data_IF_933734718221
#
_entry.id   IF_933734718221
#
_cell.length_a   1.000
_cell.length_b   1.000
_cell.length_c   1.000
_cell.angle_alpha   90.00
_cell.angle_beta   90.00
_cell.angle_gamma   90.00
#
_symmetry.space_group_name_H-M   'P 1'
#
loop_
_entity.id
_entity.type
_entity.pdbx_description
1 polymer ?
#
# COMPACT_ATOMS: atom_id res chain seq x y z
N UNK A 1 9.17 94.79 -6.13
CA UNK A 1 9.05 93.10 -6.30
C UNK A 1 8.17 92.83 -5.90
N UNK A 2 7.13 92.77 -7.46
CA UNK A 2 6.19 92.32 -6.60
C UNK A 2 5.52 90.90 -8.19
N UNK A 3 5.21 89.96 -6.83
CA UNK A 3 4.51 88.49 -6.98
C UNK A 3 4.67 88.18 -8.64
N UNK A 4 4.76 87.02 -8.68
CA UNK A 4 4.35 86.50 -10.37
C UNK A 4 4.06 85.48 -9.82
N UNK A 5 2.79 84.85 -9.65
CA UNK A 5 1.91 83.69 -9.33
C UNK A 5 1.48 83.06 -10.60
N UNK A 6 1.69 82.21 -11.32
CA UNK A 6 1.45 81.02 -12.04
C UNK A 6 0.00 80.59 -12.02
N UNK A 7 -1.48 80.99 -12.55
CA UNK A 7 -2.68 80.70 -12.09
C UNK A 7 -2.44 79.13 -13.36
N UNK A 8 -2.89 78.49 -12.82
CA UNK A 8 -3.13 76.97 -13.18
C UNK A 8 -4.87 77.23 -14.57
N UNK A 9 -4.28 76.50 -15.55
CA UNK A 9 -5.30 75.87 -16.40
C UNK A 9 -5.86 74.60 -16.28
N UNK A 10 -7.35 74.36 -16.57
CA UNK A 10 -7.85 73.33 -16.24
C UNK A 10 -8.24 72.24 -16.92
N UNK A 11 -8.33 71.11 -16.58
CA UNK A 11 -9.15 70.10 -17.38
C UNK A 11 -8.37 69.41 -18.36
N UNK A 12 -7.86 68.00 -18.14
CA UNK A 12 -7.52 66.85 -18.33
C UNK A 12 -8.07 65.50 -18.49
N UNK A 13 -9.16 65.03 -18.06
CA UNK A 13 -9.49 64.03 -17.75
C UNK A 13 -8.84 62.56 -18.51
N UNK A 14 -8.13 62.10 -18.14
CA UNK A 14 -7.79 60.65 -18.06
C UNK A 14 -8.17 59.59 -17.43
N UNK A 15 -9.14 59.22 -17.57
CA UNK A 15 -10.39 58.31 -16.93
C UNK A 15 -9.45 57.11 -17.49
N UNK A 16 -8.18 56.28 -16.25
CA UNK A 16 -7.32 54.80 -16.31
C UNK A 16 -9.22 54.13 -16.09
N UNK A 17 -9.25 53.71 -17.41
CA UNK A 17 -9.88 52.19 -17.41
C UNK A 17 -9.44 50.99 -16.77
N UNK A 18 -9.76 50.79 -15.99
CA UNK A 18 -9.73 49.69 -15.17
C UNK A 18 -10.19 48.08 -15.73
N UNK A 19 -9.36 47.67 -16.62
CA UNK A 19 -10.06 46.35 -17.51
C UNK A 19 -10.64 45.37 -15.93
N UNK A 20 -11.77 45.20 -16.53
CA UNK A 20 -12.25 43.70 -15.79
C UNK A 20 -11.86 42.69 -15.42
N UNK A 21 -11.17 42.03 -14.43
CA UNK A 21 -10.57 41.41 -14.09
C UNK A 21 -11.07 39.91 -14.36
N UNK A 22 -11.29 39.32 -15.74
CA UNK A 22 -12.22 37.97 -16.11
C UNK A 22 -11.80 36.84 -15.65
N UNK A 23 -12.74 36.87 -14.18
CA UNK A 23 -12.43 35.23 -13.60
C UNK A 23 -12.33 34.39 -14.58
N UNK A 24 -11.20 33.34 -14.59
CA UNK A 24 -11.19 32.07 -15.25
C UNK A 24 -11.88 31.31 -14.45
N UNK A 25 -12.70 30.78 -15.45
CA UNK A 25 -13.78 29.52 -15.03
C UNK A 25 -12.62 28.61 -14.53
N UNK A 26 -13.19 27.51 -13.32
CA UNK A 26 -12.50 26.56 -13.23
C UNK A 26 -11.86 25.40 -14.29
N UNK A 27 -11.09 25.42 -14.76
CA UNK A 27 -10.54 24.30 -15.29
C UNK A 27 -10.97 22.83 -14.88
N UNK A 28 -12.04 22.17 -15.56
CA UNK A 28 -12.29 20.79 -14.65
C UNK A 28 -11.13 20.12 -15.30
N UNK A 29 -10.37 19.36 -13.89
CA UNK A 29 -9.34 18.75 -14.26
C UNK A 29 -10.27 16.86 -14.63
N UNK A 30 -9.23 16.70 -15.99
CA UNK A 30 -9.77 15.37 -16.32
C UNK A 30 -9.89 14.25 -15.04
N UNK A 31 -11.20 13.82 -15.48
CA UNK A 31 -11.55 12.97 -14.11
C UNK A 31 -10.94 11.53 -15.00
N UNK A 32 -10.27 11.39 -13.83
CA UNK A 32 -9.19 9.76 -13.94
C UNK A 32 -10.06 8.88 -14.23
N UNK A 33 -9.92 7.91 -15.50
CA UNK A 33 -11.02 6.47 -15.09
C UNK A 33 -11.07 5.51 -14.43
N UNK A 34 -12.15 5.17 -14.28
CA UNK A 34 -12.18 4.73 -13.11
C UNK A 34 -11.39 3.51 -12.69
N UNK A 35 -10.56 3.16 -11.41
CA UNK A 35 -9.43 2.17 -11.18
C UNK A 35 -9.84 1.15 -11.47
N UNK A 36 -9.63 -0.15 -12.14
CA UNK A 36 -10.49 -1.27 -12.27
C UNK A 36 -10.58 -1.79 -10.98
N UNK A 37 -11.81 -2.25 -10.36
CA UNK A 37 -12.28 -2.66 -9.40
C UNK A 37 -11.63 -4.44 -8.85
N UNK A 38 -10.78 -4.82 -9.89
CA UNK A 38 -10.37 -5.70 -8.93
C UNK A 38 -8.74 -5.78 -9.52
N UNK A 39 -7.81 -5.75 -8.49
CA UNK A 39 -6.54 -5.63 -8.98
C UNK A 39 -5.80 -6.89 -8.91
N UNK A 40 -5.17 -7.33 -10.15
CA UNK A 40 -4.01 -8.39 -10.41
C UNK A 40 -3.46 -8.48 -9.28
N UNK A 41 -3.49 -10.45 -9.02
CA UNK A 41 -3.14 -10.92 -8.35
C UNK A 41 -1.11 -10.69 -8.80
N UNK A 42 -0.56 -10.46 -7.53
CA UNK A 42 1.05 -10.40 -7.82
C UNK A 42 1.99 -11.48 -7.39
N UNK A 43 2.18 -12.05 -8.79
CA UNK A 43 2.92 -13.26 -8.65
C UNK A 43 4.47 -13.29 -9.05
N UNK A 44 4.55 -13.95 -8.21
CA UNK A 44 6.46 -13.85 -7.56
C UNK A 44 6.94 -15.63 -8.77
N UNK A 45 7.77 -15.72 -9.26
CA UNK A 45 8.42 -17.03 -9.77
C UNK A 45 9.82 -16.88 -9.19
N UNK A 46 10.53 -16.00 -8.91
CA UNK A 46 12.26 -15.85 -8.60
C UNK A 46 12.04 -16.24 -7.13
N UNK A 47 13.29 -16.96 -6.74
CA UNK A 47 13.64 -16.81 -5.14
C UNK A 47 13.25 -15.31 -4.65
N UNK A 48 12.85 -15.18 -3.56
CA UNK A 48 12.96 -14.15 -2.96
C UNK A 48 13.88 -14.27 -1.83
N UNK A 49 14.91 -13.39 -1.61
CA UNK A 49 16.34 -13.41 -1.11
C UNK A 49 16.06 -12.75 0.46
N UNK A 50 16.73 -13.28 1.28
CA UNK A 50 16.96 -11.94 2.69
C UNK A 50 17.21 -10.32 2.46
N UNK A 51 16.56 -9.84 2.67
CA UNK A 51 16.83 -8.04 2.74
C UNK A 51 15.85 -7.68 1.67
N UNK A 52 15.03 -8.67 0.85
CA UNK A 52 14.12 -8.45 0.28
C UNK A 52 12.89 -8.35 0.83
N UNK A 53 11.74 -7.22 -0.27
CA UNK A 53 10.53 -6.85 0.43
C UNK A 53 9.44 -6.87 -0.72
N UNK A 54 8.78 -7.93 -1.13
CA UNK A 54 7.76 -7.74 -1.68
C UNK A 54 6.42 -7.64 -1.36
N UNK A 55 5.69 -6.33 -1.87
CA UNK A 55 4.67 -5.59 -1.29
C UNK A 55 3.48 -6.43 -2.80
N UNK A 56 2.42 -7.23 -2.24
CA UNK A 56 1.19 -7.08 -3.51
C UNK A 56 0.19 -6.15 -2.89
N UNK A 57 -0.04 -4.88 -3.29
CA UNK A 57 -0.84 -3.46 -3.48
C UNK A 57 -2.19 -3.88 -3.88
N UNK A 58 -3.41 -3.88 -2.72
CA UNK A 58 -4.66 -3.87 -3.60
C UNK A 58 -5.35 -5.04 -3.75
N UNK A 59 -4.23 -6.32 -3.66
CA UNK A 59 -4.52 -7.70 -3.42
C UNK A 59 -3.45 -9.02 -3.11
N UNK A 60 -3.77 -9.98 -3.72
CA UNK A 60 -3.34 -10.93 -3.42
C UNK A 60 -1.95 -11.32 -3.85
N UNK A 61 -0.63 -12.09 -3.27
CA UNK A 61 0.37 -12.10 -3.47
C UNK A 61 0.49 -13.63 -3.72
N UNK A 62 1.13 -14.37 -4.16
CA UNK A 62 1.52 -15.42 -4.88
C UNK A 62 3.41 -15.70 -4.96
N UNK A 63 3.94 -16.51 -4.53
CA UNK A 63 4.88 -16.83 -4.63
C UNK A 63 5.23 -18.19 -4.67
N UNK A 64 5.77 -18.81 -6.51
CA UNK A 64 6.03 -19.88 -6.67
C UNK A 64 7.65 -20.17 -6.55
N UNK A 65 8.02 -20.00 -5.40
CA UNK A 65 9.43 -19.68 -5.30
C UNK A 65 9.90 -19.75 -3.65
N UNK A 66 11.27 -20.59 -3.04
CA UNK A 66 11.82 -20.30 -2.00
C UNK A 66 11.98 -18.86 -1.45
N UNK A 67 11.45 -18.61 -0.21
CA UNK A 67 11.45 -17.54 0.34
C UNK A 67 12.68 -17.73 1.58
N UNK A 68 13.46 -17.29 1.77
CA UNK A 68 14.50 -17.30 2.27
C UNK A 68 14.34 -16.04 3.73
N UNK A 69 15.29 -16.84 4.40
CA UNK A 69 15.16 -15.86 6.08
C UNK A 69 15.43 -14.47 5.93
N UNK A 70 15.03 -13.57 6.30
CA UNK A 70 14.91 -11.85 6.35
C UNK A 70 14.89 -11.61 5.53
N UNK A 71 13.63 -12.26 4.40
CA UNK A 71 12.74 -11.81 3.46
C UNK A 71 11.31 -11.97 3.50
N UNK A 72 10.84 -10.27 3.39
CA UNK A 72 9.51 -10.12 3.74
C UNK A 72 8.81 -10.18 1.98
N UNK A 73 7.06 -10.88 2.68
CA UNK A 73 6.35 -10.70 1.80
C UNK A 73 4.76 -10.01 2.55
N UNK A 74 4.39 -9.08 1.84
CA UNK A 74 3.60 -7.80 2.46
C UNK A 74 2.30 -8.15 1.38
N UNK A 75 1.17 -8.30 2.17
CA UNK A 75 -0.11 -8.19 0.62
C UNK A 75 -1.53 -7.66 1.74
N UNK A 76 -2.16 -6.74 0.61
CA UNK A 76 -3.47 -6.45 1.74
C UNK A 76 -4.75 -7.11 1.46
N UNK A 77 -4.11 -8.55 0.42
CA UNK A 77 -5.27 -9.66 0.84
C UNK A 77 -4.48 -10.54 1.19
N UNK A 78 -4.60 -11.86 0.60
CA UNK A 78 -4.11 -13.08 0.75
C UNK A 78 -2.39 -13.67 0.61
N UNK A 79 -1.86 -14.38 1.03
CA UNK A 79 -0.26 -14.88 0.35
C UNK A 79 -0.35 -16.31 0.04
N UNK A 80 0.15 -16.53 -0.35
CA UNK A 80 0.15 -18.01 -0.94
C UNK A 80 1.95 -18.15 -1.60
N UNK A 81 1.99 -19.03 -0.26
CA UNK A 81 3.79 -19.58 -0.64
C UNK A 81 3.66 -21.59 -0.95
N UNK A 82 4.05 -20.98 -2.28
CA UNK A 82 3.87 -22.41 -3.05
C UNK A 82 5.93 -23.10 -2.68
N UNK A 83 6.36 -23.05 -2.03
CA UNK A 83 7.53 -23.34 -1.66
C UNK A 83 8.52 -23.23 -0.18
N UNK A 84 9.46 -23.36 0.38
CA UNK A 84 10.13 -23.18 1.64
C UNK A 84 9.79 -21.42 2.34
N UNK A 85 8.67 -21.71 2.95
CA UNK A 85 8.40 -19.96 3.65
C UNK A 85 9.39 -20.19 4.59
N UNK A 86 10.57 -19.40 4.74
CA UNK A 86 11.31 -18.89 5.89
C UNK A 86 11.30 -17.51 6.05
N UNK A 87 11.11 -17.07 5.85
CA UNK A 87 10.97 -15.24 5.74
C UNK A 87 10.18 -15.08 6.33
N UNK A 88 9.27 -13.44 6.67
CA UNK A 88 8.31 -13.03 6.81
C UNK A 88 6.87 -13.25 5.97
N UNK A 89 6.16 -13.26 6.61
CA UNK A 89 4.76 -13.14 6.00
C UNK A 89 3.42 -12.29 6.15
N UNK A 90 2.77 -11.18 6.26
CA UNK A 90 2.20 -10.29 6.67
C UNK A 90 1.09 -9.95 5.88
N UNK A 91 0.22 -10.69 5.97
CA UNK A 91 -1.26 -10.83 4.71
C UNK A 91 -2.66 -9.62 5.68
N UNK A 92 -3.25 -9.52 4.74
CA UNK A 92 -4.06 -8.71 5.44
C UNK A 92 -3.81 -7.03 5.93
N UNK A 93 -2.40 -6.57 5.31
CA UNK A 93 -1.94 -5.69 6.16
C UNK A 93 -2.73 -4.22 6.04
N UNK A 94 -3.93 -4.29 5.73
CA UNK A 94 -5.06 -2.92 6.05
C UNK A 94 -6.09 -3.39 6.46
N UNK A 95 -6.01 -4.24 7.51
CA UNK A 95 -6.57 -4.62 8.28
C UNK A 95 -8.02 -5.46 7.91
N UNK A 96 -7.39 -6.32 6.73
CA UNK A 96 -9.03 -7.36 6.09
C UNK A 96 -8.23 -8.54 7.36
N UNK A 97 -9.20 -8.53 8.03
CA UNK A 97 -8.87 -9.89 8.67
C UNK A 97 -9.83 -11.14 8.40
N UNK A 98 -10.02 -11.36 7.12
CA UNK A 98 -10.52 -12.28 6.19
C UNK A 98 -9.47 -12.86 5.56
N UNK A 99 -8.06 -12.13 5.31
CA UNK A 99 -7.40 -12.95 4.58
C UNK A 99 -6.85 -14.21 5.20
N UNK A 100 -5.94 -14.71 4.58
CA UNK A 100 -4.95 -16.31 4.63
C UNK A 100 -3.88 -15.94 4.47
N UNK A 101 -2.92 -16.63 4.99
CA UNK A 101 -1.38 -17.23 4.73
C UNK A 101 -1.53 -18.78 4.05
N UNK A 102 -1.12 -18.98 3.05
CA UNK A 102 -1.07 -20.81 2.61
C UNK A 102 0.44 -20.76 2.39
N UNK A 103 0.94 -21.69 3.02
CA UNK A 103 2.30 -22.40 3.16
C UNK A 103 2.45 -23.48 2.69
N UNK A 104 3.26 -24.40 1.54
CA UNK A 104 3.39 -25.60 1.76
C UNK A 104 4.38 -25.95 2.76
N UNK A 105 5.32 -25.18 2.84
CA UNK A 105 6.71 -25.64 4.34
C UNK A 105 6.42 -24.00 5.38
N UNK A 106 5.86 -24.50 6.52
CA UNK A 106 5.68 -23.56 7.24
C UNK A 106 6.88 -23.88 8.15
N UNK A 107 7.90 -22.83 7.71
CA UNK A 107 9.10 -21.93 8.50
C UNK A 107 9.60 -20.77 8.65
N UNK A 108 9.06 -20.35 8.78
CA UNK A 108 8.88 -18.64 8.50
C UNK A 108 9.40 -18.32 10.12
N UNK A 109 9.58 -17.14 10.13
CA UNK A 109 10.60 -16.16 11.19
C UNK A 109 9.12 -15.42 11.86
N UNK A 110 8.13 -15.05 10.84
CA UNK A 110 6.97 -14.55 11.46
C UNK A 110 5.80 -14.64 10.26
N UNK A 111 4.62 -15.20 11.06
CA UNK A 111 3.66 -14.75 10.06
C UNK A 111 2.65 -13.42 10.73
N UNK A 112 1.69 -12.93 10.32
CA UNK A 112 1.07 -11.63 10.30
C UNK A 112 -0.61 -11.55 9.27
N UNK A 113 -1.65 -11.72 10.20
CA UNK A 113 -2.76 -11.32 9.61
C UNK A 113 -4.02 -10.03 10.59
N UNK A 114 -3.56 -9.11 9.66
CA UNK A 114 -4.30 -8.10 10.20
C UNK A 114 -3.76 -7.65 11.49
N UNK A 115 -2.84 -7.35 11.59
CA UNK A 115 -1.55 -6.93 12.79
C UNK A 115 -1.64 -8.03 13.73
N UNK A 116 -2.43 -9.34 13.88
CA UNK A 116 -2.00 -9.96 14.64
C UNK A 116 -1.23 -11.12 14.17
N UNK A 117 -0.39 -11.29 15.33
CA UNK A 117 1.09 -12.16 14.59
C UNK A 117 1.45 -13.47 15.66
N UNK A 118 2.39 -14.33 14.84
CA UNK A 118 3.12 -15.43 15.96
C UNK A 118 4.81 -15.20 14.98
N UNK A 119 5.29 -15.24 16.27
CA UNK A 119 6.96 -15.09 15.81
C UNK A 119 7.29 -16.75 15.74
N UNK A 120 9.24 -16.90 15.19
CA UNK A 120 9.10 -18.13 15.30
C UNK A 120 9.29 -19.23 16.29
N UNK A 121 9.41 -18.73 17.34
CA UNK A 121 9.42 -19.71 18.78
C UNK A 121 8.10 -20.22 19.13
N UNK A 122 6.92 -19.52 18.58
CA UNK A 122 5.54 -20.15 18.85
C UNK A 122 5.45 -21.24 17.68
N UNK A 123 6.04 -21.01 16.37
CA UNK A 123 5.42 -21.40 15.59
C UNK A 123 6.59 -22.89 15.10
N UNK A 124 7.45 -22.46 15.98
CA UNK A 124 8.57 -23.98 16.35
C UNK A 124 7.67 -24.70 16.96
N UNK A 125 6.89 -24.85 18.17
CA UNK A 125 6.44 -25.33 18.50
C UNK A 125 4.82 -25.83 18.26
N UNK A 126 4.56 -25.02 17.33
CA UNK A 126 3.16 -26.24 16.55
C UNK A 126 3.58 -27.14 15.82
N UNK A 127 3.04 -28.29 16.15
CA UNK A 127 2.96 -29.51 15.34
C UNK A 127 2.87 -29.47 14.18
N UNK A 128 2.83 -28.54 13.19
CA UNK A 128 2.33 -28.14 12.02
C UNK A 128 3.75 -27.85 11.31
N UNK A 129 4.46 -27.55 12.10
CA UNK A 129 6.26 -26.60 11.88
C UNK A 129 6.40 -27.49 10.87
N UNK A 130 7.10 -27.41 9.63
CA UNK A 130 7.63 -27.50 8.26
C UNK A 130 6.41 -28.40 7.37
N UNK A 131 5.25 -28.25 7.84
CA UNK A 131 4.09 -29.23 7.48
C UNK A 131 3.36 -27.62 6.34
N UNK A 132 2.52 -28.19 4.79
CA UNK A 132 1.70 -27.47 4.61
C UNK A 132 0.28 -27.44 5.53
N UNK A 133 0.66 -25.91 5.37
CA UNK A 133 -0.48 -25.18 6.31
C UNK A 133 -1.15 -24.45 5.47
N UNK A 134 -2.68 -24.13 5.99
CA UNK A 134 -3.61 -22.66 6.27
C UNK A 134 -3.42 -21.86 7.55
N UNK A 135 -2.99 -20.37 7.21
CA UNK A 135 -3.09 -19.54 8.88
C UNK A 135 -4.34 -18.81 8.10
N UNK A 136 -5.14 -18.35 9.42
CA UNK A 136 -6.43 -18.00 9.17
C UNK A 136 -6.43 -16.98 10.96
N UNK A 137 -7.24 -15.95 11.03
CA UNK A 137 -7.58 -14.99 12.02
C UNK A 137 -8.97 -15.50 12.21
N UNK A 138 -9.22 -15.54 14.02
CA UNK A 138 -10.31 -16.07 14.19
C UNK A 138 -10.03 -14.99 15.09
N UNK A 139 -11.25 -14.47 15.58
CA UNK A 139 -10.89 -12.98 16.54
C UNK A 139 -10.03 -12.80 16.66
N UNK A 140 -9.16 -12.65 17.23
CA UNK A 140 -7.68 -12.01 17.57
C UNK A 140 -6.69 -13.46 17.75
N UNK A 141 -7.39 -14.41 17.47
CA UNK A 141 -6.21 -15.58 17.15
C UNK A 141 -5.51 -16.22 16.28
N UNK A 142 -4.81 -16.25 15.89
CA UNK A 142 -4.23 -16.79 14.65
C UNK A 142 -4.05 -18.83 15.00
N UNK A 143 -5.12 -19.45 14.24
CA UNK A 143 -5.66 -20.86 13.70
C UNK A 143 -4.61 -20.89 12.96
N UNK A 144 -3.65 -21.78 12.85
CA UNK A 144 -3.21 -22.80 12.21
C UNK A 144 -3.90 -23.95 12.37
N UNK A 145 -4.04 -24.59 10.69
CA UNK A 145 -4.71 -25.84 9.93
C UNK A 145 -3.45 -26.89 9.38
N UNK A 146 -3.78 -28.04 9.29
CA UNK A 146 -3.03 -28.71 7.89
C UNK A 146 -3.53 -28.41 6.38
N UNK A 147 -3.28 -28.51 5.68
CA UNK A 147 -4.08 -28.28 4.00
C UNK A 147 -3.43 -29.81 3.50
#
# INVERSE_FOLDING_TARGET
MAVDLPVLPPSGARERVIDPIEAEAPKKLPEKPPEPLIKPTRVITSPVRGGQQIYAQGGDLVVVAPVSPGAELLADGNIHVYGPMRGRALAGIKGDTKARIFCQQLSAELISIAGQYKVSEDLRRDPLWGSPVQVSLSGDVLNIIRL
#
